data_IF_128815501771
#
_entry.id   IF_128815501771
#
_cell.length_a   1.000
_cell.length_b   1.000
_cell.length_c   1.000
_cell.angle_alpha   90.00
_cell.angle_beta   90.00
_cell.angle_gamma   90.00
#
_symmetry.space_group_name_H-M   'P 1'
#
loop_
_entity.id
_entity.type
_entity.pdbx_description
1 polymer ?
#
# COMPACT_ATOMS: atom_id res chain seq x y z
N UNK A 1 3.89 0.63 -10.14
CA UNK A 1 2.98 0.80 -11.07
C UNK A 1 4.17 1.47 -12.37
N UNK A 2 4.15 0.64 -12.74
CA UNK A 2 5.19 1.35 -13.96
C UNK A 2 4.04 1.76 -15.13
N UNK A 3 4.05 2.76 -15.68
CA UNK A 3 3.15 3.39 -16.80
C UNK A 3 3.75 3.60 -17.63
N UNK A 4 5.07 2.82 -18.09
CA UNK A 4 5.35 3.07 -19.52
C UNK A 4 4.89 1.55 -20.15
N UNK A 5 4.47 0.51 -19.26
CA UNK A 5 4.05 -0.39 -19.70
C UNK A 5 2.52 -0.76 -19.76
N UNK A 6 1.78 -0.12 -19.64
CA UNK A 6 0.53 -0.18 -19.13
C UNK A 6 -0.08 0.22 -20.67
N UNK A 7 -0.78 -0.93 -21.43
CA UNK A 7 -1.42 -0.50 -22.77
C UNK A 7 -2.87 0.30 -22.11
N UNK A 8 -3.39 1.38 -23.12
CA UNK A 8 -4.61 2.53 -23.06
C UNK A 8 -5.39 2.05 -24.33
N UNK A 9 -6.71 2.32 -23.77
CA UNK A 9 -7.58 1.84 -25.11
C UNK A 9 -8.07 3.24 -25.61
N UNK A 10 -7.78 4.22 -25.12
CA UNK A 10 -7.88 5.34 -26.12
C UNK A 10 -7.23 6.87 -25.42
N UNK A 11 -6.45 7.50 -26.02
CA UNK A 11 -5.85 8.84 -25.92
C UNK A 11 -5.97 9.44 -24.83
N UNK A 12 -7.88 9.64 -25.00
CA UNK A 12 -8.51 10.08 -23.55
C UNK A 12 -8.23 9.85 -22.23
N UNK A 13 -8.19 7.83 -22.07
CA UNK A 13 -7.91 7.36 -21.23
C UNK A 13 -6.64 7.28 -20.57
N UNK A 14 -5.75 7.52 -21.20
CA UNK A 14 -4.48 7.46 -20.82
C UNK A 14 -4.08 8.83 -20.37
N UNK A 15 -4.74 10.13 -21.24
CA UNK A 15 -4.20 11.47 -20.17
C UNK A 15 -5.04 11.76 -19.01
N UNK A 16 -6.48 10.82 -18.91
CA UNK A 16 -6.88 10.63 -17.30
C UNK A 16 -6.08 10.20 -16.45
N UNK A 17 -5.29 8.87 -17.26
CA UNK A 17 -4.81 8.03 -16.18
C UNK A 17 -3.85 8.81 -15.74
N UNK A 18 -2.74 9.69 -16.45
CA UNK A 18 -1.66 10.10 -16.36
C UNK A 18 -1.78 11.35 -15.37
N UNK A 19 -3.13 11.82 -15.29
CA UNK A 19 -2.95 13.41 -14.67
C UNK A 19 -3.37 12.76 -13.60
N UNK A 20 -4.56 11.82 -13.33
CA UNK A 20 -4.67 10.82 -11.74
C UNK A 20 -3.38 10.66 -11.07
N UNK A 21 -2.15 10.41 -11.53
CA UNK A 21 -1.01 9.47 -11.08
C UNK A 21 -0.57 10.67 -10.87
N UNK A 22 -0.33 11.85 -11.35
CA UNK A 22 0.16 13.15 -11.48
C UNK A 22 0.05 14.06 -10.12
N UNK A 23 -0.95 13.94 -9.89
CA UNK A 23 -1.94 14.60 -8.70
C UNK A 23 -0.90 15.04 -7.85
N UNK A 24 -0.23 16.18 -7.73
CA UNK A 24 0.97 16.39 -6.56
C UNK A 24 1.86 17.13 -6.93
N UNK A 25 2.71 16.22 -8.19
CA UNK A 25 3.39 16.25 -9.12
C UNK A 25 3.75 17.14 -10.61
N UNK A 26 2.42 17.48 -10.97
CA UNK A 26 2.21 18.22 -12.14
C UNK A 26 2.60 19.35 -12.30
N UNK A 27 3.64 20.01 -11.29
CA UNK A 27 4.45 21.04 -11.33
C UNK A 27 5.96 21.22 -11.29
N UNK A 28 6.19 19.72 -11.37
CA UNK A 28 7.21 19.30 -11.70
C UNK A 28 7.97 18.64 -12.88
N UNK A 29 6.76 18.21 -13.64
CA UNK A 29 7.05 17.67 -15.24
C UNK A 29 5.89 17.91 -16.00
N UNK A 30 6.34 18.12 -17.29
CA UNK A 30 5.68 18.46 -18.27
C UNK A 30 5.76 17.28 -18.74
N UNK A 31 4.40 16.85 -19.40
CA UNK A 31 4.08 16.16 -20.04
C UNK A 31 3.51 16.13 -21.74
N UNK A 32 3.89 15.58 -23.03
CA UNK A 32 3.42 15.90 -24.01
C UNK A 32 2.81 14.65 -24.48
N UNK A 33 1.16 15.13 -25.07
CA UNK A 33 0.67 13.47 -25.71
C UNK A 33 0.63 13.40 -26.88
N UNK A 34 1.17 12.18 -27.39
CA UNK A 34 0.80 12.60 -28.92
C UNK A 34 -0.48 12.35 -29.32
N UNK A 35 -1.44 12.83 -29.91
CA UNK A 35 -3.05 13.05 -30.16
C UNK A 35 -3.08 11.52 -31.34
N UNK A 36 -2.46 11.09 -31.88
CA UNK A 36 -1.83 10.15 -33.19
C UNK A 36 -1.97 8.79 -32.36
N UNK A 37 -1.11 9.19 -31.06
CA UNK A 37 -0.98 7.43 -30.81
C UNK A 37 -1.26 7.12 -29.15
N UNK A 38 -1.42 6.17 -28.40
CA UNK A 38 -1.51 6.20 -27.32
C UNK A 38 0.16 5.94 -26.52
N UNK A 39 0.75 7.41 -26.84
CA UNK A 39 2.13 7.18 -26.44
C UNK A 39 2.22 8.68 -25.50
N UNK A 40 3.04 8.47 -24.82
CA UNK A 40 3.28 10.15 -23.89
C UNK A 40 4.60 10.07 -23.34
N UNK A 41 5.42 11.21 -23.74
CA UNK A 41 6.31 11.30 -23.51
C UNK A 41 6.91 12.77 -22.29
N UNK A 42 7.44 12.34 -21.54
CA UNK A 42 8.46 13.31 -20.24
C UNK A 42 8.90 14.08 -20.05
N UNK A 43 9.08 15.01 -19.69
CA UNK A 43 10.61 15.91 -19.31
C UNK A 43 10.22 16.14 -18.19
N UNK A 44 11.55 16.07 -17.05
CA UNK A 44 11.94 17.13 -16.02
C UNK A 44 11.91 18.62 -15.71
N UNK A 45 10.79 19.41 -14.63
CA UNK A 45 11.48 20.68 -14.77
C UNK A 45 12.70 20.71 -13.67
N UNK A 46 13.68 20.24 -14.28
CA UNK A 46 14.84 19.73 -13.54
C UNK A 46 14.79 21.62 -12.28
N UNK A 47 14.63 22.59 -12.69
CA UNK A 47 14.70 23.73 -11.37
C UNK A 47 13.55 24.01 -10.50
N UNK A 48 12.14 23.15 -11.04
CA UNK A 48 11.13 23.15 -10.22
C UNK A 48 11.55 22.10 -9.49
N UNK A 49 11.81 21.08 -9.71
CA UNK A 49 12.59 19.94 -8.74
C UNK A 49 13.60 20.10 -7.81
N UNK A 50 14.87 21.07 -8.65
CA UNK A 50 15.73 21.50 -7.24
C UNK A 50 15.16 22.56 -6.75
N UNK A 51 14.31 23.30 -6.68
CA UNK A 51 13.94 24.66 -5.80
C UNK A 51 12.96 23.78 -5.02
N UNK A 52 12.12 23.12 -4.95
CA UNK A 52 11.11 22.06 -4.26
C UNK A 52 12.51 20.89 -3.58
N UNK A 53 13.44 20.32 -3.72
CA UNK A 53 14.33 19.45 -3.12
C UNK A 53 15.29 20.71 -2.16
N UNK A 54 15.75 21.69 -2.52
CA UNK A 54 16.18 22.79 -1.50
C UNK A 54 16.03 22.83 -0.76
N UNK A 55 14.08 22.96 -0.18
CA UNK A 55 13.28 22.84 0.95
C UNK A 55 13.70 21.57 1.69
N UNK A 56 13.34 20.68 1.06
CA UNK A 56 13.59 19.11 2.06
C UNK A 56 14.77 18.92 3.10
N UNK A 57 15.43 20.03 2.92
CA UNK A 57 16.69 19.94 4.22
C UNK A 57 17.62 18.76 3.78
N UNK A 58 18.30 18.28 4.17
CA UNK A 58 19.97 17.23 3.87
C UNK A 58 19.12 16.45 5.08
N UNK A 59 19.65 15.35 4.18
CA UNK A 59 19.10 13.77 4.61
C UNK A 59 20.27 13.23 4.99
N UNK A 60 21.27 13.08 5.79
CA UNK A 60 22.87 12.72 5.44
C UNK A 60 22.31 10.77 5.92
N UNK A 61 23.10 9.92 4.97
CA UNK A 61 22.82 8.25 5.34
C UNK A 61 24.46 8.11 5.83
N UNK A 62 24.53 7.55 7.13
CA UNK A 62 25.82 7.01 7.37
C UNK A 62 26.19 5.39 7.04
N UNK A 63 26.91 5.41 6.36
CA UNK A 63 27.16 3.53 6.47
C UNK A 63 28.51 3.46 6.28
N UNK A 64 28.29 1.78 6.88
CA UNK A 64 29.87 1.37 7.26
C UNK A 64 30.25 0.54 5.85
N UNK A 65 29.61 0.36 5.20
CA UNK A 65 29.80 -0.35 3.73
C UNK A 65 29.94 0.16 2.48
N UNK A 66 30.66 -0.09 1.95
CA UNK A 66 31.24 0.50 0.08
C UNK A 66 30.13 0.19 -0.80
N UNK A 67 28.71 0.60 -0.28
CA UNK A 67 27.44 0.57 -1.36
C UNK A 67 27.75 1.10 -2.37
N UNK A 68 26.65 1.15 -3.55
CA UNK A 68 26.65 2.45 -4.26
C UNK A 68 25.30 3.22 -3.68
N UNK A 69 25.64 4.72 -4.04
CA UNK A 69 24.26 5.79 -3.52
C UNK A 69 23.23 5.37 -3.55
N UNK A 70 22.81 4.45 -5.03
CA UNK A 70 21.32 4.17 -5.54
C UNK A 70 20.82 3.00 -4.54
N UNK A 71 21.49 2.08 -4.00
CA UNK A 71 21.37 1.12 -3.54
C UNK A 71 21.33 1.37 -1.67
N UNK A 72 22.24 1.87 -1.48
CA UNK A 72 21.89 2.35 0.29
C UNK A 72 20.55 3.12 0.04
N UNK A 73 20.50 3.95 -0.89
CA UNK A 73 19.04 4.71 -1.10
C UNK A 73 17.80 4.27 -0.82
N UNK A 74 17.57 2.67 -1.74
CA UNK A 74 16.85 1.44 -2.34
C UNK A 74 16.85 0.90 -0.72
N UNK A 75 17.99 0.60 0.36
CA UNK A 75 17.96 0.15 1.41
C UNK A 75 17.15 0.90 2.73
N UNK A 76 17.12 2.27 2.72
CA UNK A 76 16.76 2.56 3.25
C UNK A 76 15.03 3.18 3.10
N UNK A 77 14.59 3.00 1.62
CA UNK A 77 13.35 3.38 1.69
C UNK A 77 12.57 1.97 1.78
N UNK A 78 13.51 0.66 1.92
CA UNK A 78 12.93 -0.60 2.26
C UNK A 78 13.00 -0.50 3.92
N UNK A 79 13.74 0.18 4.94
CA UNK A 79 13.56 0.57 6.37
C UNK A 79 12.16 1.19 6.25
N UNK A 80 11.48 2.15 5.72
CA UNK A 80 10.48 2.61 5.64
C UNK A 80 9.37 1.70 5.73
N UNK A 81 9.38 0.49 4.53
CA UNK A 81 8.30 -0.63 4.60
C UNK A 81 8.17 -1.49 6.09
N UNK A 82 9.47 -1.27 6.77
CA UNK A 82 9.43 -2.43 7.71
C UNK A 82 9.11 -1.26 9.42
N UNK A 83 9.31 0.09 8.87
CA UNK A 83 8.66 1.07 9.88
C UNK A 83 6.86 1.06 10.17
N UNK A 84 6.59 1.10 8.99
CA UNK A 84 5.17 1.33 8.70
C UNK A 84 4.83 -0.28 9.51
N UNK A 85 5.04 -1.53 8.90
CA UNK A 85 4.19 -2.57 9.35
C UNK A 85 4.62 -2.60 10.92
N UNK A 86 5.99 -2.16 11.86
CA UNK A 86 5.95 -1.97 13.02
C UNK A 86 4.49 -1.06 14.06
N UNK A 87 4.52 -0.28 12.91
CA UNK A 87 3.65 0.95 12.82
C UNK A 87 1.65 0.04 13.49
N UNK A 88 1.94 -0.51 12.38
CA UNK A 88 1.00 -1.55 12.28
C UNK A 88 0.12 -2.81 13.32
N UNK A 89 1.63 -3.00 14.07
CA UNK A 89 1.67 -3.88 14.92
C UNK A 89 1.42 -3.20 16.51
N UNK A 90 2.23 -2.26 16.55
CA UNK A 90 2.16 -1.87 18.16
C UNK A 90 0.49 -1.67 18.95
N UNK A 91 -0.14 -1.24 18.05
CA UNK A 91 -1.79 -1.13 18.71
C UNK A 91 -2.34 -2.30 19.25
N UNK A 92 -1.94 -3.61 18.58
CA UNK A 92 -2.11 -4.86 18.55
C UNK A 92 -1.39 -5.54 20.18
N UNK A 93 -0.38 -4.60 20.71
CA UNK A 93 0.85 -5.13 21.51
C UNK A 93 1.16 -4.40 22.58
N UNK A 94 -0.04 -3.23 22.95
CA UNK A 94 -0.61 -2.29 24.34
C UNK A 94 -1.54 -2.49 24.50
N UNK A 95 -1.53 -2.00 26.09
CA UNK A 95 -1.03 -2.33 27.03
C UNK A 95 -0.96 -4.49 27.46
N UNK A 96 0.14 -4.92 27.58
CA UNK A 96 -0.43 -6.35 27.92
C UNK A 96 0.10 -6.71 29.11
N UNK A 97 0.18 -7.05 30.39
CA UNK A 97 0.54 -7.73 30.82
C UNK A 97 0.71 -8.97 31.17
N UNK A 98 1.66 -9.96 29.82
CA UNK A 98 2.13 -10.93 29.76
C UNK A 98 3.06 -11.71 31.63
N UNK A 99 2.30 -12.37 32.05
CA UNK A 99 2.64 -13.30 33.48
C UNK A 99 4.39 -13.83 33.55
N UNK A 100 4.11 -14.41 31.50
CA UNK A 100 5.27 -15.20 31.78
C UNK A 100 5.88 -14.80 30.52
N UNK A 101 7.39 -14.70 29.86
CA UNK A 101 7.76 -14.68 28.66
C UNK A 101 7.88 -15.82 27.69
N UNK A 102 6.68 -16.86 27.44
CA UNK A 102 5.94 -17.70 27.06
C UNK A 102 4.91 -16.93 26.10
N UNK A 103 3.81 -16.79 27.06
CA UNK A 103 2.97 -15.81 27.16
C UNK A 103 3.03 -14.67 25.47
N UNK A 104 4.15 -13.66 26.07
CA UNK A 104 4.63 -12.72 25.29
C UNK A 104 5.33 -13.07 24.30
N UNK A 105 5.62 -13.88 23.86
CA UNK A 105 6.58 -14.41 22.36
C UNK A 105 5.45 -15.08 21.67
N UNK A 106 4.30 -16.02 22.41
CA UNK A 106 3.24 -16.28 21.86
C UNK A 106 2.04 -15.43 20.98
N UNK A 107 2.32 -14.22 21.74
CA UNK A 107 1.03 -12.88 21.67
C UNK A 107 1.60 -12.12 20.24
N UNK A 108 3.22 -12.48 20.69
CA UNK A 108 3.67 -11.31 19.58
C UNK A 108 4.18 -12.39 17.98
N UNK A 109 4.16 -13.10 18.30
CA UNK A 109 4.14 -14.54 17.22
C UNK A 109 2.40 -14.41 16.17
N UNK A 110 1.57 -14.20 17.16
CA UNK A 110 0.25 -13.67 16.76
C UNK A 110 -0.23 -12.61 16.26
N UNK A 111 0.40 -11.88 16.52
CA UNK A 111 0.57 -10.52 16.33
C UNK A 111 0.69 -10.16 14.65
N UNK A 112 1.86 -10.95 14.60
CA UNK A 112 2.85 -10.84 13.27
C UNK A 112 1.91 -11.90 12.20
N UNK A 113 1.53 -13.16 12.76
CA UNK A 113 0.49 -13.60 11.82
C UNK A 113 -0.47 -12.70 11.04
N UNK A 114 -1.40 -12.28 11.97
CA UNK A 114 -2.56 -11.29 11.61
C UNK A 114 -2.02 -10.75 10.78
N UNK A 115 -0.93 -9.40 11.38
CA UNK A 115 -0.42 -8.61 9.97
C UNK A 115 0.03 -9.12 9.03
N UNK A 116 0.35 -10.31 8.72
CA UNK A 116 1.09 -10.88 7.67
C UNK A 116 -0.23 -11.50 6.61
N UNK A 117 -1.45 -11.81 7.19
CA UNK A 117 -2.47 -11.92 6.81
C UNK A 117 -3.44 -10.88 5.76
N UNK A 118 -3.53 -10.00 7.04
CA UNK A 118 -3.97 -8.53 6.59
C UNK A 118 -3.17 -8.46 5.15
N UNK A 119 -1.50 -8.59 5.46
CA UNK A 119 -0.99 -7.80 4.23
C UNK A 119 -0.90 -8.92 2.65
N UNK A 120 -0.91 -9.96 2.91
CA UNK A 120 -1.35 -10.83 1.71
C UNK A 120 -2.74 -10.34 1.44
N UNK A 121 -3.59 -10.19 2.01
CA UNK A 121 -5.01 -9.82 1.70
C UNK A 121 -5.17 -8.55 0.68
N UNK A 122 -4.28 -7.81 1.31
CA UNK A 122 -4.24 -6.40 0.61
C UNK A 122 -3.48 -6.10 -0.72
N UNK A 123 -2.27 -7.37 -0.47
CA UNK A 123 -1.05 -7.27 -2.10
C UNK A 123 -2.06 -8.46 -3.02
N UNK A 124 -2.85 -9.38 -2.35
CA UNK A 124 -3.71 -10.05 -3.59
C UNK A 124 -5.20 -9.19 -4.04
N UNK A 125 -5.42 -8.30 -3.35
CA UNK A 125 -7.04 -7.37 -3.81
C UNK A 125 -6.30 -6.26 -4.29
N UNK A 126 -4.74 -5.51 -4.25
CA UNK A 126 -4.40 -4.57 -5.17
C UNK A 126 -4.85 -3.22 -4.32
N UNK A 127 -5.42 -3.50 -2.83
CA UNK A 127 -5.77 -1.95 -2.14
C UNK A 127 -4.59 -1.87 -0.38
N UNK A 128 -4.51 -0.80 0.02
CA UNK A 128 -4.08 -0.57 0.68
C UNK A 128 -4.30 -1.55 2.40
N UNK A 129 -3.18 -1.54 3.34
CA UNK A 129 -3.31 -2.53 4.51
C UNK A 129 -4.24 -2.34 5.51
N UNK A 130 -4.72 -0.69 5.17
CA UNK A 130 -5.49 0.14 6.31
C UNK A 130 -7.29 -0.20 5.25
N UNK A 131 -7.15 -0.16 4.36
CA UNK A 131 -8.72 -0.73 3.37
C UNK A 131 -8.70 -2.40 4.09
N UNK A 132 -8.01 -2.68 3.78
CA UNK A 132 -8.15 -4.44 4.09
C UNK A 132 -8.37 -4.65 5.37
N UNK A 133 -8.30 -4.06 6.31
CA UNK A 133 -8.29 -3.82 7.75
C UNK A 133 -9.74 -3.97 8.20
N UNK A 134 -10.09 -2.24 7.11
CA UNK A 134 -11.32 -1.83 7.21
C UNK A 134 -12.70 -2.73 6.77
N UNK A 135 -12.34 -3.22 5.61
CA UNK A 135 -13.18 -4.23 4.54
C UNK A 135 -13.74 -5.76 5.20
N UNK A 136 -12.09 -5.96 6.03
CA UNK A 136 -12.65 -7.28 6.90
C UNK A 136 -13.65 -7.27 7.89
N UNK A 137 -12.78 -6.09 9.00
CA UNK A 137 -13.77 -5.54 9.93
C UNK A 137 -14.88 -5.17 9.72
N UNK A 138 -15.51 -4.99 8.87
CA UNK A 138 -17.07 -5.20 8.76
C UNK A 138 -17.71 -6.03 8.53
N UNK A 139 -16.79 -7.14 7.75
CA UNK A 139 -17.60 -8.99 7.52
C UNK A 139 -18.17 -9.28 9.13
N UNK A 140 -19.11 -9.48 9.24
CA UNK A 140 -21.00 -10.22 10.27
C UNK A 140 -21.19 -11.47 9.94
N UNK A 141 -21.52 -12.24 10.35
CA UNK A 141 -22.41 -13.42 10.30
C UNK A 141 -23.58 -13.01 11.66
N UNK A 142 -24.39 -13.44 11.83
CA UNK A 142 -25.60 -13.66 12.36
C UNK A 142 -25.70 -15.04 12.60
N UNK A 143 -25.76 -15.33 13.97
CA UNK A 143 -26.20 -16.54 14.51
C UNK A 143 -27.76 -16.76 15.14
N UNK A 144 -28.28 -17.12 14.65
CA UNK A 144 -29.89 -17.26 15.18
C UNK A 144 -29.68 -17.84 16.02
N UNK A 145 -31.20 -17.96 17.07
CA UNK A 145 -31.50 -19.25 18.23
C UNK A 145 -31.44 -20.29 17.54
N UNK A 146 -32.31 -20.46 16.70
CA UNK A 146 -32.18 -22.24 16.08
C UNK A 146 -30.72 -22.80 15.99
N UNK A 147 -29.94 -22.09 15.58
CA UNK A 147 -28.15 -22.54 15.48
C UNK A 147 -27.81 -22.27 13.96
N UNK A 148 -28.84 -21.97 13.49
CA UNK A 148 -28.56 -21.39 11.99
C UNK A 148 -27.77 -20.36 11.71
N UNK A 149 -27.18 -20.08 10.60
CA UNK A 149 -25.88 -19.30 10.31
C UNK A 149 -26.14 -18.40 9.01
N UNK A 150 -26.43 -17.26 9.17
CA UNK A 150 -26.63 -16.05 7.99
C UNK A 150 -25.42 -15.17 8.22
N UNK A 151 -24.70 -14.72 6.56
CA UNK A 151 -24.11 -13.68 6.41
C UNK A 151 -25.48 -12.48 6.33
N UNK A 152 -24.54 -11.35 6.94
CA UNK A 152 -24.78 -9.69 7.14
C UNK A 152 -24.73 -9.50 5.27
N UNK A 153 -25.76 -8.65 4.48
CA UNK A 153 -25.35 -8.32 3.13
C UNK A 153 -24.00 -7.61 3.07
N UNK A 154 -22.98 -8.23 2.37
CA UNK A 154 -22.05 -7.81 1.92
C UNK A 154 -22.35 -6.66 1.16
N UNK A 155 -21.14 -5.56 1.50
CA UNK A 155 -20.83 -4.21 0.37
C UNK A 155 -19.98 -4.61 -0.54
N UNK A 156 -20.27 -3.96 -1.56
CA UNK A 156 -19.43 -4.27 -2.98
C UNK A 156 -17.97 -4.13 -3.19
N UNK A 157 -17.38 -3.91 -1.41
CA UNK A 157 -16.10 -3.63 -1.77
C UNK A 157 -15.69 -5.08 -1.01
N UNK A 158 -17.02 -5.82 -0.39
CA UNK A 158 -16.21 -6.78 0.33
C UNK A 158 -16.54 -8.29 -0.87
N UNK A 159 -17.65 -8.14 -0.93
CA UNK A 159 -18.04 -8.82 -2.22
C UNK A 159 -16.55 -9.12 -3.25
N UNK A 160 -16.33 -7.89 -3.95
CA UNK A 160 -14.67 -7.87 -4.66
C UNK A 160 -13.81 -8.50 -3.83
N UNK A 161 -13.52 -8.05 -2.70
CA UNK A 161 -12.10 -8.58 -1.34
C UNK A 161 -12.81 -10.20 -1.59
N UNK A 162 -14.04 -10.43 -1.26
CA UNK A 162 -13.88 -12.24 -0.98
C UNK A 162 -13.94 -12.45 -2.26
N UNK A 163 -14.06 -12.96 -3.69
CA UNK A 163 -14.36 -13.23 -4.87
C UNK A 163 -12.50 -12.96 -5.17
N UNK A 164 -12.24 -12.17 -4.90
CA UNK A 164 -10.23 -12.32 -5.58
C UNK A 164 -9.70 -13.19 -4.74
N UNK A 165 -10.58 -13.57 -3.23
CA UNK A 165 -10.01 -14.75 -2.64
C UNK A 165 -10.10 -15.61 -2.45
N UNK A 166 -11.25 -15.71 -4.05
CA UNK A 166 -11.94 -17.49 -4.08
C UNK A 166 -12.25 -17.58 -3.00
N UNK A 167 -13.30 -17.13 -1.96
CA UNK A 167 -14.18 -17.55 -0.42
C UNK A 167 -15.50 -18.38 -1.19
N UNK A 168 -15.76 -19.06 -1.06
CA UNK A 168 -17.38 -19.41 -1.66
C UNK A 168 -18.33 -18.37 -1.12
N UNK A 169 -19.11 -17.40 -1.53
CA UNK A 169 -20.16 -16.90 -0.41
C UNK A 169 -21.22 -17.87 -0.18
#
# INVERSE_FOLDING_TARGET
>A
NDLMGRKFDSPNDMARTVEAELKGFRNLIDVTYDRESTRFSYVLKNNAIQRRTNRFGYTILLTNTMIAAPEILRIYRDKDKVEKASAHLKPHLEPFFSRSEEGTRARLFLAILGYTMVAIIASVCGITYAQALETLAGIREVIYSTGSHSHVEYTKDQRELLEKLKVEL
#
